data_IF_930654479960
#
_entry.id   IF_930654479960
#
_cell.length_a   1.000
_cell.length_b   1.000
_cell.length_c   1.000
_cell.angle_alpha   90.00
_cell.angle_beta   90.00
_cell.angle_gamma   90.00
#
_symmetry.space_group_name_H-M   'P 1'
#
loop_
_entity.id
_entity.type
_entity.pdbx_description
1 polymer ?
#
# COMPACT_ATOMS: atom_id res chain seq x y z
N UNK A 1 0.96 2.52 -16.32
CA UNK A 1 0.42 1.26 -16.48
C UNK A 1 1.18 -0.22 -15.26
N UNK A 2 1.47 -0.14 -14.90
CA UNK A 2 2.39 -1.16 -14.45
C UNK A 2 2.25 -0.67 -12.47
N UNK A 3 2.93 0.03 -12.91
CA UNK A 3 2.99 1.23 -11.27
C UNK A 3 1.69 1.41 -10.54
N UNK A 4 0.44 1.79 -11.69
CA UNK A 4 -0.63 2.09 -11.30
C UNK A 4 -1.60 0.85 -10.12
N UNK A 5 -0.73 -0.09 -10.56
CA UNK A 5 -1.22 -1.37 -10.02
C UNK A 5 -0.51 -2.49 -8.46
N UNK A 6 0.30 -1.53 -8.13
CA UNK A 6 1.13 -1.72 -7.34
C UNK A 6 1.31 -0.62 -6.00
N UNK A 7 1.01 -0.91 -5.11
CA UNK A 7 1.04 0.33 -4.24
C UNK A 7 1.43 -0.49 -2.80
N UNK A 8 2.22 0.41 -2.14
CA UNK A 8 2.68 0.35 -0.22
C UNK A 8 1.52 0.66 0.34
N UNK A 9 0.74 -0.65 1.00
CA UNK A 9 -0.60 -0.51 2.14
C UNK A 9 0.20 -0.46 2.99
N UNK A 10 -0.10 0.73 4.56
CA UNK A 10 0.18 0.85 5.47
C UNK A 10 -0.73 0.16 6.14
N UNK A 11 -0.99 -1.04 7.18
CA UNK A 11 -2.08 -1.25 7.73
C UNK A 11 -1.81 -1.53 9.28
N UNK A 12 -3.00 -1.65 10.71
CA UNK A 12 -2.78 -2.14 11.11
C UNK A 12 -3.02 -3.83 11.25
N UNK A 13 -2.09 -4.49 11.52
CA UNK A 13 -2.16 -6.24 12.18
C UNK A 13 -2.31 -6.36 13.52
N UNK A 14 -3.59 -6.70 12.95
CA UNK A 14 -5.00 -6.86 14.44
C UNK A 14 -4.16 -7.53 15.24
N UNK A 15 -4.19 -8.88 14.77
CA UNK A 15 -3.49 -9.96 15.70
C UNK A 15 -2.34 -10.15 16.19
N UNK A 16 -1.05 -9.23 15.82
CA UNK A 16 0.17 -8.46 16.43
C UNK A 16 -0.35 -7.37 17.18
N UNK A 17 -1.27 -6.59 17.12
CA UNK A 17 -1.55 -5.22 17.70
C UNK A 17 -0.34 -4.02 17.03
N UNK A 18 0.04 -4.42 15.94
CA UNK A 18 1.41 -3.61 15.99
C UNK A 18 1.44 -2.80 13.95
N UNK A 19 1.86 -1.89 14.10
CA UNK A 19 1.90 -1.38 12.18
C UNK A 19 2.61 -2.43 11.73
N UNK A 20 2.14 -2.34 10.32
CA UNK A 20 2.57 -3.42 9.51
C UNK A 20 2.55 -2.41 8.00
N UNK A 21 3.48 -3.10 6.71
CA UNK A 21 3.20 -2.32 6.04
C UNK A 21 3.42 -3.69 4.92
N UNK A 22 2.54 -4.07 3.78
CA UNK A 22 2.36 -4.87 2.61
C UNK A 22 2.25 -4.42 1.41
N UNK A 23 2.87 -4.97 0.38
CA UNK A 23 2.25 -4.32 -0.95
C UNK A 23 1.11 -4.86 -1.44
N UNK A 24 0.25 -3.86 -2.18
CA UNK A 24 -1.23 -4.36 -2.70
C UNK A 24 -0.97 -4.79 -4.08
N UNK A 25 -1.65 -5.21 -4.72
CA UNK A 25 -1.78 -5.24 -6.63
C UNK A 25 -3.06 -4.99 -6.88
N UNK A 26 -3.92 -4.26 -7.88
CA UNK A 26 -4.84 -4.21 -8.50
C UNK A 26 -4.93 -4.34 -9.82
N UNK A 27 -5.87 -5.73 -10.13
CA UNK A 27 -5.60 -6.38 -11.18
C UNK A 27 -6.15 -5.25 -12.56
N UNK A 28 -7.01 -4.68 -12.34
CA UNK A 28 -7.63 -3.26 -12.62
C UNK A 28 -8.30 -2.26 -11.56
N UNK A 29 -8.24 -0.75 -11.83
CA UNK A 29 -8.68 0.28 -10.89
C UNK A 29 -10.05 -0.52 -9.91
N UNK A 30 -10.10 -0.14 -8.56
CA UNK A 30 -11.40 -0.67 -8.43
C UNK A 30 -11.73 -1.90 -7.90
N UNK A 31 -11.02 -2.92 -8.22
CA UNK A 31 -10.69 -4.32 -8.15
C UNK A 31 -10.38 -4.93 -6.58
N UNK A 32 -11.01 -5.82 -5.72
CA UNK A 32 -10.45 -6.13 -4.71
C UNK A 32 -8.83 -6.55 -4.83
N UNK A 33 -8.10 -6.30 -4.22
CA UNK A 33 -6.74 -6.15 -4.64
C UNK A 33 -6.15 -7.30 -3.96
N UNK A 34 -5.06 -8.45 -4.55
CA UNK A 34 -4.21 -9.46 -3.91
C UNK A 34 -3.47 -8.50 -2.70
N UNK A 35 -3.16 -9.53 -1.70
CA UNK A 35 -1.93 -8.70 -0.93
C UNK A 35 -1.09 -9.66 -0.80
N UNK A 36 0.05 -9.09 -1.36
CA UNK A 36 1.61 -9.41 -0.60
C UNK A 36 2.25 -9.29 0.42
N UNK A 37 2.81 -10.07 1.21
CA UNK A 37 3.11 -9.93 2.75
C UNK A 37 4.19 -10.58 3.17
N UNK A 38 4.66 -10.33 4.24
CA UNK A 38 6.15 -10.85 4.67
C UNK A 38 5.97 -11.62 5.74
N UNK A 39 4.87 -11.40 6.25
CA UNK A 39 4.35 -12.42 7.42
C UNK A 39 3.70 -13.70 6.98
N UNK A 40 2.85 -13.75 6.16
CA UNK A 40 2.35 -15.00 5.43
C UNK A 40 2.61 -14.87 3.77
N UNK A 41 3.48 -16.13 3.86
CA UNK A 41 3.89 -16.32 1.94
C UNK A 41 2.76 -16.46 1.31
N UNK A 42 1.25 -16.67 1.99
CA UNK A 42 0.08 -17.16 0.81
C UNK A 42 -0.24 -15.76 0.33
N UNK A 43 -0.09 -15.70 -0.86
CA UNK A 43 -0.62 -14.17 -1.58
C UNK A 43 -2.12 -14.43 -1.44
N UNK A 44 -3.33 -13.40 -1.16
CA UNK A 44 -4.96 -13.64 -0.91
C UNK A 44 -5.72 -12.32 -0.91
N UNK A 45 -6.97 -12.59 -1.54
CA UNK A 45 -7.56 -11.07 -1.86
C UNK A 45 -8.00 -10.49 -0.20
N UNK A 46 -7.41 -8.99 -0.91
CA UNK A 46 -7.68 -8.18 1.03
C UNK A 46 -9.25 -8.60 1.72
N UNK A 47 -10.28 -8.81 1.05
CA UNK A 47 -11.07 -9.17 2.04
C UNK A 47 -11.08 -10.77 2.67
N UNK A 48 -10.62 -11.40 2.18
CA UNK A 48 -9.78 -13.00 2.96
C UNK A 48 -8.89 -12.28 4.26
N UNK A 49 -8.04 -11.19 4.12
CA UNK A 49 -7.17 -10.47 5.20
C UNK A 49 -7.78 -9.70 6.06
N UNK A 50 -8.67 -10.43 6.68
CA UNK A 50 -9.53 -9.40 8.05
C UNK A 50 -8.41 -9.37 9.49
N UNK A 51 -7.16 -9.91 9.06
CA UNK A 51 -6.44 -9.99 10.12
C UNK A 51 -5.50 -8.08 10.09
N UNK A 52 -5.62 -7.59 8.84
CA UNK A 52 -5.02 -6.61 8.64
C UNK A 52 -6.15 -4.83 8.53
N UNK A 53 -6.10 -4.32 8.98
CA UNK A 53 -6.61 -2.78 8.65
C UNK A 53 -6.08 -1.94 8.22
N UNK A 54 -6.28 -1.78 6.82
CA UNK A 54 -5.61 -0.47 6.40
C UNK A 54 -6.14 0.99 6.67
N UNK A 55 -4.53 1.87 6.81
CA UNK A 55 -4.85 3.03 7.58
C UNK A 55 -4.65 4.06 6.32
N UNK A 56 -3.63 3.57 5.28
CA UNK A 56 -3.38 4.57 3.76
C UNK A 56 -2.50 3.52 3.11
N UNK A 57 -2.31 3.87 1.70
CA UNK A 57 -2.00 3.50 0.64
C UNK A 57 -1.26 4.39 -0.37
N UNK A 58 -0.21 4.29 -1.35
CA UNK A 58 0.60 5.01 -1.58
C UNK A 58 1.69 4.26 -2.88
N UNK A 59 1.67 5.10 -3.94
CA UNK A 59 2.68 4.93 -4.74
C UNK A 59 3.93 5.87 -5.29
N UNK A 60 4.96 5.89 -6.34
CA UNK A 60 5.41 6.49 -6.49
C UNK A 60 4.57 8.09 -7.68
N UNK A 61 3.50 7.81 -7.96
CA UNK A 61 2.63 8.72 -8.37
C UNK A 61 1.38 9.46 -7.36
N UNK A 62 1.19 8.44 -6.16
CA UNK A 62 0.26 9.31 -5.25
C UNK A 62 0.06 9.39 -3.87
N UNK A 63 -0.73 9.68 -2.75
CA UNK A 63 -0.94 8.59 -1.45
C UNK A 63 -2.33 8.96 -1.29
N UNK A 64 -3.15 7.73 -0.87
CA UNK A 64 -4.61 7.63 -0.57
C UNK A 64 -4.76 7.15 0.77
N UNK A 65 -5.41 7.68 1.98
CA UNK A 65 -6.18 7.27 3.09
C UNK A 65 -6.98 6.60 3.00
N UNK A 66 -7.14 5.27 3.76
CA UNK A 66 -8.25 4.90 3.91
C UNK A 66 -9.37 5.18 4.67
N UNK A 67 -10.48 4.98 4.04
CA UNK A 67 -11.53 5.27 4.47
C UNK A 67 -12.79 4.07 4.35
N UNK A 68 -13.59 3.54 6.16
CA UNK A 68 -13.96 2.57 5.95
C UNK A 68 -15.16 2.13 5.19
N UNK A 69 -15.29 2.83 3.96
CA UNK A 69 -16.27 2.46 2.48
C UNK A 69 -15.83 2.78 1.50
N UNK A 70 -14.66 2.29 1.09
CA UNK A 70 -14.71 1.89 -0.30
C UNK A 70 -13.61 2.79 -1.45
N UNK A 71 -13.64 3.99 -1.33
CA UNK A 71 -12.94 5.09 -1.79
C UNK A 71 -11.84 5.94 -0.52
N UNK A 72 -10.51 5.71 -0.94
CA UNK A 72 -9.45 6.51 -0.24
C UNK A 72 -9.90 8.24 -0.89
N UNK A 73 -9.65 9.31 0.00
CA UNK A 73 -9.36 10.49 -0.63
C UNK A 73 -7.80 10.44 -1.21
N UNK A 74 -7.79 10.83 -2.44
CA UNK A 74 -6.28 11.22 -2.63
C UNK A 74 -6.25 12.45 -1.83
N UNK A 75 -5.26 12.42 -0.60
CA UNK A 75 -5.16 13.47 0.40
C UNK A 75 -3.63 14.56 -0.31
N UNK A 76 -2.69 14.09 -1.45
CA UNK A 76 -1.83 14.82 -1.95
C UNK A 76 -1.40 13.72 -2.79
N UNK A 77 0.22 14.16 -2.94
CA UNK A 77 1.61 14.01 -3.54
C UNK A 77 1.87 12.49 -2.66
N UNK A 78 2.67 11.74 -3.14
CA UNK A 78 3.07 10.85 -2.56
C UNK A 78 4.43 11.42 -1.75
N UNK A 79 4.80 12.62 -2.18
CA UNK A 79 5.78 13.91 -1.95
C UNK A 79 5.63 14.33 -0.24
N UNK A 80 4.31 13.73 0.35
CA UNK A 80 3.94 14.06 1.76
C UNK A 80 5.13 12.86 2.59
N UNK A 81 4.90 11.65 2.06
CA UNK A 81 6.17 10.69 3.10
C UNK A 81 7.25 11.21 2.90
N UNK A 82 8.17 11.74 3.78
CA UNK A 82 9.54 12.05 4.21
C UNK A 82 10.23 11.22 4.06
N UNK A 83 9.61 9.88 4.31
CA UNK A 83 10.77 8.77 4.19
C UNK A 83 10.60 8.11 2.96
N UNK A 84 9.83 7.96 2.30
CA UNK A 84 9.68 7.38 0.71
C UNK A 84 10.71 8.52 -0.05
N UNK A 85 10.50 9.76 -0.13
CA UNK A 85 11.45 10.62 -0.81
C UNK A 85 12.68 10.59 -0.46
N UNK A 86 13.09 10.29 0.84
CA UNK A 86 14.37 9.96 1.59
C UNK A 86 14.75 8.71 0.78
N UNK A 87 13.75 7.42 0.60
CA UNK A 87 14.31 6.32 0.02
C UNK A 87 14.51 6.63 -1.32
N UNK A 88 13.76 7.55 -2.16
CA UNK A 88 14.12 7.79 -3.66
C UNK A 88 15.29 8.50 -3.55
N UNK A 89 15.72 9.56 -2.96
CA UNK A 89 16.98 10.02 -3.21
C UNK A 89 17.94 8.75 -2.85
N UNK A 90 17.68 7.99 -2.19
CA UNK A 90 19.27 7.33 -1.84
C UNK A 90 19.02 5.89 -2.87
N UNK A 91 18.27 5.85 -3.81
CA UNK A 91 18.20 4.86 -4.98
C UNK A 91 19.31 5.17 -5.94
N UNK A 92 19.88 3.95 -6.53
CA UNK A 92 21.06 4.51 -7.39
C UNK A 92 19.94 5.20 -8.71
N UNK A 93 20.78 5.78 -9.63
CA UNK A 93 20.32 6.85 -10.56
C UNK A 93 19.73 5.33 -12.01
N UNK A 94 20.08 4.32 -11.79
CA UNK A 94 19.54 3.34 -12.78
C UNK A 94 18.85 2.49 -12.27
N UNK A 95 17.84 2.74 -11.08
CA UNK A 95 16.66 2.45 -10.66
C UNK A 95 15.72 3.14 -10.19
N UNK A 96 16.14 4.39 -10.20
CA UNK A 96 15.05 5.77 -10.41
C UNK A 96 13.73 5.94 -11.22
#
# INVERSE_FOLDING_TARGET
MAEEKLHLTYVKALSLNQSHMVLTYYEKPGAVPLILDNLIGVIEPATKRTDLLPVYTFNGSGLWLAKERGKGNLVGKSDRLKLWNDLLDRMPAGLK
#
